data_IF_096157528368
#
_entry.id   IF_096157528368
#
_cell.length_a   1.000
_cell.length_b   1.000
_cell.length_c   1.000
_cell.angle_alpha   90.00
_cell.angle_beta   90.00
_cell.angle_gamma   90.00
#
_symmetry.space_group_name_H-M   'P 1'
#
loop_
_entity.id
_entity.type
_entity.pdbx_description
1 polymer ?
#
# COMPACT_ATOMS: atom_id res chain seq x y z
N UNK A 1 -64.44 6.15 18.22
CA UNK A 1 -64.72 5.35 20.04
C UNK A 1 -64.14 6.91 20.89
N UNK A 2 -65.11 7.59 20.80
CA UNK A 2 -66.33 8.27 21.88
C UNK A 2 -65.56 7.02 22.74
N UNK A 3 -65.55 7.61 24.13
CA UNK A 3 -67.11 7.57 25.05
C UNK A 3 -65.76 8.84 26.45
N UNK A 4 -65.98 10.03 26.50
CA UNK A 4 -67.26 10.79 26.88
C UNK A 4 -68.09 10.17 28.15
N UNK A 5 -67.61 10.65 29.37
CA UNK A 5 -68.59 10.70 30.34
C UNK A 5 -67.56 11.79 31.74
N UNK A 6 -68.34 12.40 32.14
CA UNK A 6 -69.17 13.15 32.93
C UNK A 6 -69.08 14.05 33.39
N UNK A 7 -69.90 15.33 32.51
CA UNK A 7 -70.20 16.70 33.58
C UNK A 7 -71.37 16.76 34.28
N UNK A 8 -71.17 16.85 35.69
CA UNK A 8 -72.70 17.54 36.37
C UNK A 8 -71.88 18.47 37.07
N UNK A 9 -71.96 19.32 37.24
CA UNK A 9 -73.37 20.04 37.78
C UNK A 9 -73.16 20.19 38.77
N UNK A 10 -72.70 21.05 39.87
CA UNK A 10 -74.13 22.40 40.57
C UNK A 10 -73.55 23.91 40.71
N UNK A 11 -74.47 24.57 40.51
CA UNK A 11 -74.40 26.08 40.18
C UNK A 11 -74.60 25.99 42.14
N UNK A 12 -74.16 27.32 42.53
CA UNK A 12 -74.53 27.80 44.06
C UNK A 12 -74.00 28.55 44.73
N UNK A 13 -73.66 29.74 44.76
CA UNK A 13 -73.79 31.27 44.85
C UNK A 13 -73.40 31.30 46.02
N UNK A 14 -72.13 32.68 46.74
CA UNK A 14 -72.70 33.57 47.63
C UNK A 14 -71.78 33.61 48.88
N UNK A 15 -70.70 34.44 48.90
CA UNK A 15 -70.16 35.18 50.09
C UNK A 15 -69.64 34.49 51.02
N UNK A 16 -68.59 34.40 51.60
CA UNK A 16 -67.62 36.06 52.19
C UNK A 16 -66.44 36.23 52.25
N UNK A 17 -65.81 37.02 52.16
CA UNK A 17 -64.72 37.44 52.84
C UNK A 17 -63.91 37.33 53.97
N UNK A 18 -62.74 36.66 54.77
CA UNK A 18 -62.07 36.56 55.57
C UNK A 18 -60.91 36.53 54.81
N UNK A 19 -60.22 37.92 55.01
CA UNK A 19 -58.53 37.72 55.15
C UNK A 19 -57.61 36.94 56.11
N UNK A 20 -56.67 36.07 55.94
CA UNK A 20 -55.59 35.92 56.73
C UNK A 20 -54.26 36.89 56.39
N UNK A 21 -54.41 37.68 57.54
CA UNK A 21 -53.29 39.05 58.00
C UNK A 21 -51.77 38.28 58.03
N UNK A 22 -51.46 38.02 56.35
CA UNK A 22 -49.58 37.64 56.89
C UNK A 22 -48.80 38.80 56.40
N UNK A 23 -48.38 39.97 57.44
CA UNK A 23 -47.71 40.32 56.67
C UNK A 23 -46.83 39.76 55.99
N UNK A 24 -45.54 40.06 55.60
CA UNK A 24 -44.71 39.82 54.55
C UNK A 24 -43.79 41.00 55.23
N UNK A 25 -42.85 40.14 56.54
CA UNK A 25 -41.47 40.43 56.39
C UNK A 25 -41.12 41.04 55.51
N UNK A 26 -40.96 42.16 55.43
CA UNK A 26 -40.12 43.20 54.52
C UNK A 26 -38.84 42.89 54.61
N UNK A 27 -37.67 41.75 54.61
CA UNK A 27 -36.80 41.99 55.16
C UNK A 27 -35.66 43.54 53.81
N UNK A 28 -36.20 44.74 54.33
CA UNK A 28 -35.74 45.92 53.84
C UNK A 28 -34.16 45.49 53.70
N UNK A 29 -33.75 44.67 52.83
CA UNK A 29 -32.24 44.96 52.24
C UNK A 29 -31.89 46.09 52.40
N UNK A 30 -31.05 45.91 53.37
CA UNK A 30 -30.56 47.26 54.01
C UNK A 30 -30.00 48.34 52.38
N UNK A 31 -29.75 49.55 52.14
CA UNK A 31 -28.64 49.68 50.69
C UNK A 31 -27.55 49.13 51.17
N UNK A 32 -26.81 48.86 52.23
CA UNK A 32 -25.27 48.56 52.41
C UNK A 32 -25.22 47.13 51.95
N UNK A 33 -26.76 45.97 52.06
CA UNK A 33 -26.62 44.65 51.59
C UNK A 33 -26.50 44.88 49.99
N UNK A 34 -27.96 45.29 49.68
CA UNK A 34 -27.43 45.64 48.56
C UNK A 34 -26.70 45.92 47.79
N UNK A 35 -25.67 46.81 47.67
CA UNK A 35 -24.29 46.95 47.18
C UNK A 35 -23.54 46.05 47.31
N UNK A 36 -23.03 45.45 48.45
CA UNK A 36 -22.60 44.73 48.95
C UNK A 36 -22.85 43.58 48.12
N UNK A 37 -23.64 42.99 47.96
CA UNK A 37 -24.40 41.83 46.56
C UNK A 37 -24.18 42.37 45.27
N UNK A 38 -24.42 43.45 45.01
CA UNK A 38 -24.15 44.15 43.51
C UNK A 38 -22.30 43.87 43.48
N UNK A 39 -21.84 44.00 44.49
CA UNK A 39 -20.09 44.20 44.43
C UNK A 39 -20.00 42.74 44.19
N UNK A 40 -20.38 41.74 44.86
CA UNK A 40 -19.87 40.31 44.69
C UNK A 40 -20.25 39.85 43.57
N UNK A 41 -21.79 40.31 42.54
CA UNK A 41 -22.15 39.43 41.40
C UNK A 41 -21.17 40.20 40.71
N UNK A 42 -20.73 41.46 40.75
CA UNK A 42 -19.94 42.11 39.28
C UNK A 42 -18.57 41.25 39.86
N UNK A 43 -18.10 41.08 40.91
CA UNK A 43 -16.67 40.14 40.94
C UNK A 43 -17.03 38.59 40.64
N UNK A 44 -17.84 37.74 40.84
CA UNK A 44 -18.38 36.96 40.52
C UNK A 44 -18.49 36.48 38.52
N UNK A 45 -19.42 37.64 38.20
CA UNK A 45 -19.20 37.80 36.77
C UNK A 45 -17.67 38.41 35.69
N UNK A 46 -17.18 38.78 36.50
CA UNK A 46 -15.45 39.55 36.27
C UNK A 46 -14.95 37.97 36.76
N UNK A 47 -15.08 37.12 37.36
CA UNK A 47 -14.69 35.83 37.23
C UNK A 47 -14.56 34.86 36.27
N UNK A 48 -15.76 34.81 35.90
CA UNK A 48 -16.25 33.94 35.08
C UNK A 48 -16.39 34.42 33.67
N UNK A 49 -16.19 35.55 32.97
CA UNK A 49 -15.74 36.25 32.01
C UNK A 49 -14.42 35.75 31.94
N UNK A 50 -13.23 36.11 33.14
CA UNK A 50 -11.92 35.42 32.75
C UNK A 50 -11.77 34.21 32.54
N UNK A 51 -12.68 33.25 33.60
CA UNK A 51 -12.43 32.14 33.48
C UNK A 51 -12.95 31.16 31.56
N UNK A 52 -13.84 32.05 31.25
CA UNK A 52 -14.64 31.67 29.79
C UNK A 52 -13.41 32.40 28.75
N UNK A 53 -13.10 33.53 28.69
CA UNK A 53 -11.75 33.99 27.92
C UNK A 53 -10.47 33.46 28.03
N UNK A 54 -10.22 32.81 29.65
CA UNK A 54 -8.97 31.71 28.91
C UNK A 54 -9.45 29.98 28.79
N UNK A 55 -10.61 29.75 29.14
CA UNK A 55 -10.64 28.74 28.38
C UNK A 55 -11.09 28.48 26.86
N UNK A 56 -11.36 29.81 26.66
CA UNK A 56 -11.61 30.02 25.09
C UNK A 56 -10.43 30.35 24.20
N UNK A 57 -9.14 30.49 24.92
CA UNK A 57 -8.12 30.88 24.53
C UNK A 57 -7.33 29.79 24.38
N UNK A 58 -8.04 28.36 25.75
CA UNK A 58 -7.01 27.30 25.33
C UNK A 58 -7.08 26.53 24.55
N UNK A 59 -8.91 26.05 24.47
CA UNK A 59 -9.18 25.18 23.08
C UNK A 59 -8.98 25.77 21.54
N UNK A 60 -9.07 27.01 21.67
CA UNK A 60 -8.41 27.26 20.40
C UNK A 60 -6.86 27.34 20.45
N UNK A 61 -6.28 27.40 21.25
CA UNK A 61 -4.52 26.85 21.21
C UNK A 61 -4.40 25.64 20.86
N UNK A 62 -5.35 24.68 21.50
CA UNK A 62 -5.60 23.51 21.33
C UNK A 62 -5.81 22.51 19.83
N UNK A 63 -7.00 23.49 19.27
CA UNK A 63 -7.16 23.43 18.38
C UNK A 63 -5.99 23.73 17.03
N UNK A 64 -5.60 24.67 16.93
CA UNK A 64 -4.43 24.87 16.41
C UNK A 64 -3.25 24.14 16.75
N UNK A 65 -2.87 23.39 17.62
CA UNK A 65 -1.86 22.30 18.17
C UNK A 65 -2.45 20.77 17.28
N UNK A 66 -3.40 20.82 17.52
CA UNK A 66 -4.16 19.69 16.79
C UNK A 66 -3.87 19.27 15.43
N UNK A 67 -4.76 20.79 14.68
CA UNK A 67 -4.47 20.82 13.06
C UNK A 67 -2.70 21.20 12.74
N UNK A 68 -2.34 21.79 13.39
CA UNK A 68 -0.57 21.65 13.16
C UNK A 68 0.04 20.37 13.12
N UNK A 69 0.03 19.19 14.15
CA UNK A 69 0.57 17.84 14.62
C UNK A 69 -0.02 16.78 13.31
N UNK A 70 -1.75 17.04 13.05
CA UNK A 70 -2.14 16.39 11.88
C UNK A 70 -1.65 16.77 10.47
N UNK A 71 -1.43 17.99 10.25
CA UNK A 71 -0.59 18.50 8.80
C UNK A 71 0.79 17.89 9.02
N UNK A 72 1.68 18.08 9.62
CA UNK A 72 2.82 17.43 9.80
C UNK A 72 3.28 15.93 9.70
N UNK A 73 2.19 14.93 10.62
CA UNK A 73 1.88 13.91 10.51
C UNK A 73 1.80 13.13 8.80
N UNK A 74 0.87 14.29 8.10
CA UNK A 74 0.58 13.90 6.98
C UNK A 74 1.31 14.18 6.09
N UNK A 75 2.28 15.20 5.98
CA UNK A 75 2.92 15.15 5.23
C UNK A 75 4.61 14.37 5.54
N UNK A 76 4.79 14.13 7.08
CA UNK A 76 5.62 12.85 6.86
C UNK A 76 5.40 11.41 6.46
N UNK A 77 4.18 11.10 6.63
CA UNK A 77 3.64 9.81 5.84
C UNK A 77 3.63 10.06 4.38
N UNK A 78 3.40 10.79 4.01
CA UNK A 78 3.32 11.30 2.54
C UNK A 78 5.04 11.05 1.96
N UNK A 79 5.82 11.59 2.98
CA UNK A 79 7.67 11.68 2.29
C UNK A 79 7.58 10.40 2.65
N UNK A 80 7.33 9.32 3.58
CA UNK A 80 7.77 8.19 3.62
C UNK A 80 7.30 6.92 2.72
N UNK A 81 6.43 7.33 2.45
CA UNK A 81 5.48 6.97 1.60
C UNK A 81 6.29 7.08 -0.20
N UNK A 82 6.19 7.93 -0.50
CA UNK A 82 6.88 8.34 -1.56
C UNK A 82 8.95 7.58 -1.26
N UNK A 83 9.50 7.84 -0.28
CA UNK A 83 10.66 7.05 0.11
C UNK A 83 10.83 5.48 -0.03
N UNK A 84 9.44 5.30 0.79
CA UNK A 84 9.56 3.63 0.34
C UNK A 84 8.80 3.20 -1.06
N UNK A 85 7.86 3.64 -1.89
CA UNK A 85 7.92 3.58 -3.02
C UNK A 85 9.21 3.96 -3.97
N UNK A 86 10.09 4.74 -4.22
CA UNK A 86 11.34 4.93 -4.43
C UNK A 86 12.51 4.02 -4.34
N UNK A 87 12.30 3.44 -2.95
CA UNK A 87 13.65 2.34 -2.29
C UNK A 87 12.91 0.81 -3.18
N UNK A 88 11.21 0.43 -2.94
CA UNK A 88 10.74 -0.54 -3.91
C UNK A 88 11.19 -0.77 -5.25
N UNK A 89 10.76 1.34 -6.13
CA UNK A 89 11.18 0.95 -7.55
C UNK A 89 12.69 0.39 -7.53
N UNK A 90 14.00 1.10 -7.25
CA UNK A 90 15.27 0.69 -6.86
C UNK A 90 15.68 -0.44 -6.42
N UNK A 91 14.38 -1.01 -5.78
CA UNK A 91 15.05 -2.78 -5.43
C UNK A 91 14.70 -3.32 -6.85
N UNK A 92 13.09 -3.29 -7.15
CA UNK A 92 12.69 -4.27 -8.04
C UNK A 92 13.86 -3.98 -9.61
N UNK A 93 14.25 -2.19 -9.52
CA UNK A 93 15.23 -2.91 -10.62
C UNK A 93 16.47 -3.79 -10.75
N UNK A 94 17.33 -3.17 -9.60
CA UNK A 94 18.15 -4.08 -8.77
C UNK A 94 17.77 -5.67 -9.14
N UNK A 95 16.63 -5.78 -8.49
CA UNK A 95 16.23 -7.37 -8.62
C UNK A 95 16.45 -8.01 -10.20
N UNK A 96 15.88 -7.30 -11.27
CA UNK A 96 15.34 -7.60 -12.76
C UNK A 96 16.67 -7.71 -13.08
N UNK A 97 17.58 -6.34 -12.39
CA UNK A 97 19.06 -7.02 -13.35
C UNK A 97 19.82 -7.65 -12.93
N UNK A 98 20.04 -8.20 -11.94
CA UNK A 98 20.08 -9.37 -11.23
C UNK A 98 19.76 -10.43 -11.77
N UNK A 99 18.46 -10.95 -11.88
CA UNK A 99 17.98 -12.08 -12.68
C UNK A 99 18.17 -12.06 -14.19
N UNK A 100 18.24 -10.70 -14.86
CA UNK A 100 18.91 -10.65 -16.15
C UNK A 100 20.77 -11.43 -16.41
N UNK A 101 21.03 -11.58 -15.09
CA UNK A 101 23.00 -11.67 -15.00
C UNK A 101 22.86 -12.85 -15.27
N UNK A 102 21.97 -13.60 -13.72
CA UNK A 102 21.95 -14.97 -13.57
C UNK A 102 21.67 -15.92 -14.59
N UNK A 103 19.92 -15.04 -15.80
CA UNK A 103 20.12 -15.73 -16.74
C UNK A 103 20.74 -15.75 -17.90
N UNK A 104 21.60 -14.92 -18.03
CA UNK A 104 22.44 -14.85 -18.75
C UNK A 104 23.93 -15.59 -18.85
N UNK A 105 24.15 -15.60 -17.44
CA UNK A 105 25.10 -16.73 -17.02
C UNK A 105 24.39 -17.77 -17.22
N UNK A 106 23.27 -18.63 -17.04
CA UNK A 106 22.77 -19.98 -17.29
C UNK A 106 23.04 -20.23 -18.99
N UNK A 107 22.42 -19.79 -19.62
CA UNK A 107 22.47 -19.49 -21.18
C UNK A 107 24.42 -19.53 -21.35
N UNK A 108 25.00 -18.65 -20.64
CA UNK A 108 26.41 -19.09 -21.32
C UNK A 108 27.60 -20.40 -21.12
N UNK A 109 26.57 -20.79 -19.48
CA UNK A 109 27.00 -22.34 -18.73
C UNK A 109 26.95 -23.03 -20.01
N UNK A 110 25.66 -23.27 -20.90
CA UNK A 110 25.31 -24.38 -21.79
C UNK A 110 26.36 -24.30 -23.26
N UNK A 111 26.64 -23.12 -23.06
CA UNK A 111 28.13 -22.77 -24.54
C UNK A 111 27.35 -21.67 -25.07
N UNK A 112 26.44 -21.02 -25.28
CA UNK A 112 26.25 -19.83 -26.19
C UNK A 112 27.02 -18.92 -25.64
N UNK A 113 27.31 -17.74 -26.65
CA UNK A 113 28.01 -17.04 -27.03
C UNK A 113 27.24 -16.28 -26.01
N UNK A 114 27.88 -14.97 -25.37
CA UNK A 114 27.40 -13.99 -24.84
C UNK A 114 26.24 -13.04 -25.14
N UNK A 115 26.45 -12.66 -26.66
CA UNK A 115 25.12 -11.95 -27.33
C UNK A 115 24.47 -13.33 -27.55
N UNK A 116 24.08 -14.11 -27.92
CA UNK A 116 22.87 -15.13 -27.90
C UNK A 116 22.15 -15.17 -26.14
N UNK A 117 23.34 -15.05 -25.45
CA UNK A 117 23.02 -15.24 -23.91
C UNK A 117 22.33 -14.46 -23.56
N UNK A 118 22.60 -13.06 -23.73
CA UNK A 118 21.93 -11.50 -23.17
C UNK A 118 20.89 -11.83 -23.74
N UNK A 119 20.63 -11.83 -25.56
CA UNK A 119 19.19 -12.66 -25.80
C UNK A 119 18.02 -13.47 -25.49
N UNK A 120 18.58 -14.62 -25.24
CA UNK A 120 17.79 -15.11 -24.47
C UNK A 120 17.40 -14.81 -22.75
N UNK A 121 18.29 -14.36 -22.17
CA UNK A 121 18.00 -13.83 -20.74
C UNK A 121 17.03 -12.41 -20.68
N UNK A 122 17.26 -11.60 -22.08
CA UNK A 122 16.27 -10.43 -22.50
C UNK A 122 15.23 -11.39 -22.62
N UNK A 123 15.07 -12.41 -23.42
CA UNK A 123 13.35 -12.85 -24.03
C UNK A 123 12.84 -13.44 -22.47
N UNK A 124 13.78 -14.34 -22.15
CA UNK A 124 13.43 -15.22 -21.03
C UNK A 124 12.35 -14.08 -19.28
N UNK A 125 13.25 -13.01 -19.44
CA UNK A 125 12.61 -11.98 -18.72
C UNK A 125 11.51 -11.51 -18.42
N UNK A 126 11.15 -11.09 -20.15
CA UNK A 126 9.87 -10.62 -21.08
C UNK A 126 9.14 -11.67 -21.20
N UNK A 127 8.73 -13.01 -20.78
CA UNK A 127 8.12 -14.01 -21.10
C UNK A 127 7.72 -14.61 -22.28
N UNK A 128 9.32 -14.09 -23.37
CA UNK A 128 9.30 -14.16 -24.23
C UNK A 128 9.60 -16.01 -25.40
N UNK A 129 8.56 -16.85 -24.42
CA UNK A 129 9.18 -18.65 -24.51
C UNK A 129 9.83 -19.03 -26.17
N UNK A 130 8.67 -18.25 -27.05
CA UNK A 130 9.04 -18.66 -28.58
C UNK A 130 10.58 -18.34 -28.96
N UNK A 131 10.30 -16.74 -28.37
CA UNK A 131 12.15 -16.52 -28.62
C UNK A 131 13.09 -17.47 -27.94
N UNK A 132 13.29 -17.15 -27.18
CA UNK A 132 13.83 -18.36 -26.27
C UNK A 132 14.18 -18.98 -26.92
N UNK A 133 13.01 -20.25 -27.48
CA UNK A 133 13.59 -21.53 -28.09
C UNK A 133 13.99 -21.54 -29.45
N UNK A 134 13.57 -20.22 -30.51
CA UNK A 134 14.17 -19.53 -31.18
C UNK A 134 16.17 -19.77 -31.64
N UNK A 135 16.41 -19.31 -30.46
CA UNK A 135 17.58 -18.96 -29.95
C UNK A 135 18.52 -20.14 -29.59
N UNK A 136 17.81 -21.34 -28.78
CA UNK A 136 17.94 -22.61 -28.80
C UNK A 136 18.20 -23.31 -30.28
N UNK A 137 17.30 -23.22 -30.67
CA UNK A 137 17.40 -23.74 -31.97
C UNK A 137 18.64 -23.47 -33.32
N UNK A 138 18.56 -22.38 -32.84
CA UNK A 138 20.21 -21.96 -33.75
C UNK A 138 21.04 -22.31 -32.98
N UNK A 139 21.22 -22.05 -31.79
CA UNK A 139 22.28 -22.36 -30.47
C UNK A 139 22.87 -24.18 -31.49
N UNK A 140 21.35 -24.69 -31.49
CA UNK A 140 21.50 -26.06 -31.57
C UNK A 140 22.23 -26.67 -32.77
N UNK A 141 21.32 -25.77 -33.95
CA UNK A 141 22.29 -26.11 -35.11
C UNK A 141 23.39 -25.33 -35.57
N UNK A 142 23.66 -24.18 -35.07
CA UNK A 142 25.19 -23.82 -35.37
C UNK A 142 25.96 -24.82 -34.43
N UNK A 143 25.99 -25.84 -33.22
CA UNK A 143 26.72 -26.55 -32.51
C UNK A 143 26.79 -27.92 -33.35
N UNK A 144 25.69 -28.45 -33.72
CA UNK A 144 25.77 -29.92 -34.53
C UNK A 144 26.78 -29.27 -35.91
N UNK A 145 26.79 -28.40 -36.89
CA UNK A 145 27.63 -28.13 -37.82
C UNK A 145 28.60 -27.98 -37.57
N UNK A 146 29.03 -27.33 -36.74
CA UNK A 146 29.80 -27.40 -35.95
C UNK A 146 31.01 -28.50 -35.73
N UNK A 147 30.35 -29.57 -34.95
CA UNK A 147 30.44 -30.62 -34.91
C UNK A 147 30.69 -31.74 -35.53
N UNK A 148 30.08 -31.44 -36.86
CA UNK A 148 30.26 -32.10 -38.50
C UNK A 148 31.32 -32.02 -38.86
N UNK A 149 31.74 -30.30 -39.09
CA UNK A 149 32.77 -30.29 -39.74
C UNK A 149 34.34 -30.46 -39.15
N UNK A 150 33.95 -30.66 -38.00
CA UNK A 150 34.88 -30.87 -36.70
C UNK A 150 35.05 -32.81 -37.24
N UNK A 151 34.25 -33.00 -37.22
CA UNK A 151 34.57 -34.63 -37.55
C UNK A 151 34.74 -34.73 -39.20
N UNK A 152 33.96 -34.08 -39.42
CA UNK A 152 34.87 -33.99 -41.36
C UNK A 152 36.08 -33.86 -41.74
N UNK A 153 36.93 -33.15 -40.82
CA UNK A 153 37.94 -32.74 -40.46
C UNK A 153 39.09 -34.06 -40.17
N UNK A 154 38.48 -34.68 -38.61
CA UNK A 154 39.36 -35.60 -38.32
C UNK A 154 39.17 -36.71 -38.83
N UNK A 155 38.27 -36.73 -39.71
CA UNK A 155 38.04 -38.57 -40.65
C UNK A 155 38.87 -38.98 -41.47
N UNK A 156 40.05 -40.34 -40.86
CA UNK A 156 40.57 -40.75 -41.99
C UNK A 156 40.32 -40.82 -42.85
N UNK A 157 41.33 -40.78 -43.94
CA UNK A 157 41.67 -40.94 -45.40
C UNK A 157 40.49 -41.93 -45.92
N UNK A 158 39.04 -41.86 -46.76
CA UNK A 158 38.66 -42.75 -47.57
C UNK A 158 39.53 -43.62 -48.95
N UNK A 159 40.31 -44.66 -48.28
CA UNK A 159 40.42 -45.36 -49.34
C UNK A 159 40.03 -45.98 -50.24
N UNK A 160 38.75 -45.04 -51.22
CA UNK A 160 38.20 -45.32 -51.96
C UNK A 160 38.90 -46.67 -53.50
N UNK A 161 39.07 -47.84 -52.93
CA UNK A 161 39.43 -48.44 -53.59
C UNK A 161 39.29 -48.67 -55.34
N UNK A 162 40.76 -48.23 -56.24
CA UNK A 162 40.81 -48.92 -57.26
C UNK A 162 40.29 -50.25 -57.40
N UNK A 163 39.41 -50.74 -58.21
CA UNK A 163 38.75 -51.94 -58.10
C UNK A 163 39.78 -53.19 -58.63
N UNK A 164 40.40 -53.92 -57.45
CA UNK A 164 40.52 -55.45 -58.21
C UNK A 164 40.86 -55.50 -56.62
N UNK A 165 40.21 -57.58 -56.78
CA UNK A 165 40.90 -58.57 -55.41
C UNK A 165 39.59 -57.98 -54.41
N UNK A 166 38.58 -58.72 -54.65
CA UNK A 166 37.89 -59.87 -53.96
C UNK A 166 37.99 -60.24 -52.62
N UNK A 167 38.22 -59.22 -51.18
CA UNK A 167 38.04 -59.22 -49.93
C UNK A 167 37.06 -58.78 -49.34
N UNK A 168 36.55 -59.95 -48.96
CA UNK A 168 34.79 -59.59 -48.31
C UNK A 168 35.42 -57.89 -46.82
N UNK A 169 33.95 -56.67 -47.06
CA UNK A 169 33.95 -55.87 -46.29
C UNK A 169 33.94 -56.30 -44.86
N UNK A 170 35.17 -55.93 -44.04
CA UNK A 170 34.79 -56.24 -42.85
C UNK A 170 33.83 -55.98 -42.03
N UNK A 171 33.10 -54.89 -42.11
CA UNK A 171 31.81 -54.92 -41.89
C UNK A 171 31.08 -55.56 -42.04
N UNK A 172 30.46 -56.02 -43.52
CA UNK A 172 29.79 -57.34 -43.49
C UNK A 172 29.85 -58.54 -42.86
N UNK A 173 30.97 -58.66 -42.17
CA UNK A 173 31.87 -60.05 -41.42
C UNK A 173 31.30 -60.23 -39.95
N UNK A 174 30.77 -59.27 -39.68
CA UNK A 174 30.33 -58.71 -38.16
C UNK A 174 28.49 -59.22 -38.07
N UNK A 175 28.02 -59.51 -39.23
CA UNK A 175 26.41 -59.82 -39.38
C UNK A 175 25.99 -60.83 -39.89
N UNK A 176 26.77 -61.55 -40.15
CA UNK A 176 26.87 -63.17 -40.73
C UNK A 176 27.10 -63.95 -39.68
N UNK A 177 27.15 -63.75 -38.50
CA UNK A 177 27.82 -64.74 -37.11
C UNK A 177 26.41 -65.04 -36.49
#
# INVERSE_FOLDING_TARGET
MITMEDNKNLEGQVQQNQEPENKPEEHEMTLEEAQTLLAQERAKNAKLQNDYNKTSSEAANYRKQLKAKQTAEEQEAEAKREAEEAKERHTKELEEKLAKIDAQKRYMAIGMSEEMAEEAATAELAGESDKVTELYKKFNNASIKAAQAEWQKSRPPVNAGQGEDGKEDPFLKGFNG
#
